data_IF_842399873600
#
_entry.id   IF_842399873600
#
_cell.length_a   1.000
_cell.length_b   1.000
_cell.length_c   1.000
_cell.angle_alpha   90.00
_cell.angle_beta   90.00
_cell.angle_gamma   90.00
#
_symmetry.space_group_name_H-M   'P 1'
#
loop_
_entity.id
_entity.type
_entity.pdbx_description
1 polymer ?
#
# COMPACT_ATOMS: atom_id res chain seq x y z
N UNK A 1 -24.91 -24.63 5.36
CA UNK A 1 -24.01 -23.42 5.77
C UNK A 1 -23.01 -23.42 4.57
N UNK A 2 -23.21 -22.88 3.79
CA UNK A 2 -21.89 -22.38 2.78
C UNK A 2 -21.31 -21.51 3.13
N UNK A 3 -19.78 -22.08 3.36
CA UNK A 3 -18.62 -20.99 3.67
C UNK A 3 -18.73 -20.46 2.35
N UNK A 4 -18.47 -19.27 2.51
CA UNK A 4 -17.75 -18.48 1.27
C UNK A 4 -16.44 -18.80 1.06
N UNK A 5 -16.12 -19.02 0.26
CA UNK A 5 -14.57 -18.92 -0.09
C UNK A 5 -13.91 -17.39 -0.31
N UNK A 6 -13.39 -16.85 0.88
CA UNK A 6 -12.75 -15.57 0.44
C UNK A 6 -11.56 -15.59 -0.03
N UNK A 7 -11.42 -15.44 -1.44
CA UNK A 7 -9.78 -15.74 -2.37
C UNK A 7 -8.79 -14.61 -1.53
N UNK A 8 -8.34 -14.83 -1.27
CA UNK A 8 -6.84 -13.67 -1.42
C UNK A 8 -5.97 -13.86 -2.08
N UNK A 9 -5.55 -13.05 -3.49
CA UNK A 9 -4.68 -12.74 -4.36
C UNK A 9 -3.55 -12.21 -3.75
N UNK A 10 -2.57 -12.79 -2.78
CA UNK A 10 -1.04 -12.60 -2.28
C UNK A 10 0.01 -12.93 -3.28
N UNK A 11 0.70 -11.89 -3.51
CA UNK A 11 1.58 -11.49 -4.74
C UNK A 11 2.95 -11.51 -3.41
N UNK A 12 3.14 -13.31 -3.35
CA UNK A 12 4.78 -13.12 -2.05
C UNK A 12 5.58 -12.43 -3.41
N UNK A 13 6.35 -11.69 -3.16
CA UNK A 13 7.59 -11.03 -3.64
C UNK A 13 8.79 -11.27 -2.31
N UNK A 14 9.49 -12.06 -2.73
CA UNK A 14 10.39 -12.65 -1.88
C UNK A 14 11.69 -12.63 -3.00
N UNK A 15 12.38 -11.12 -1.85
CA UNK A 15 13.49 -10.96 -2.93
C UNK A 15 14.63 -11.72 -1.69
N UNK A 16 15.87 -12.29 -2.31
CA UNK A 16 16.89 -13.16 -1.72
C UNK A 16 17.94 -12.16 -2.41
N UNK A 17 19.06 -11.60 -1.62
CA UNK A 17 20.52 -10.79 -1.98
C UNK A 17 21.06 -12.09 -3.57
N UNK A 18 20.80 -12.70 -4.48
CA UNK A 18 21.66 -13.91 -4.51
C UNK A 18 20.65 -13.66 -6.15
N UNK A 19 21.71 -13.11 -7.18
CA UNK A 19 20.91 -13.56 -8.68
C UNK A 19 19.75 -14.01 -9.28
N UNK A 20 18.64 -13.17 -10.00
CA UNK A 20 18.00 -13.47 -10.30
C UNK A 20 17.15 -14.44 -10.30
N UNK A 21 16.31 -14.27 -8.98
CA UNK A 21 15.70 -15.68 -8.93
C UNK A 21 13.94 -15.22 -9.10
N UNK A 22 13.63 -15.94 -10.08
CA UNK A 22 11.63 -15.85 -10.43
C UNK A 22 11.05 -15.66 -9.07
N UNK A 23 10.64 -14.49 -9.15
CA UNK A 23 9.69 -13.98 -8.04
C UNK A 23 8.70 -14.97 -7.68
N UNK A 24 8.54 -15.66 -6.71
CA UNK A 24 7.52 -16.67 -6.73
C UNK A 24 6.45 -15.98 -6.12
N UNK A 25 5.11 -15.88 -7.16
CA UNK A 25 4.13 -15.62 -6.98
C UNK A 25 3.08 -16.95 -6.02
N UNK A 26 3.08 -16.55 -5.09
CA UNK A 26 1.73 -17.11 -3.99
C UNK A 26 0.60 -16.77 -4.18
N UNK A 27 -0.50 -18.05 -4.69
CA UNK A 27 -1.46 -17.73 -4.99
C UNK A 27 -2.55 -18.49 -3.92
N UNK A 28 -2.75 -17.72 -2.48
CA UNK A 28 -3.31 -18.36 -1.49
C UNK A 28 -4.74 -18.63 -1.58
N UNK A 29 -5.32 -19.12 -3.16
CA UNK A 29 -6.74 -19.19 -3.27
C UNK A 29 -6.12 -20.94 -3.25
N UNK A 30 -5.16 -21.46 -3.01
CA UNK A 30 -5.14 -22.70 -3.51
C UNK A 30 -4.94 -23.41 -1.97
N UNK A 31 -5.60 -23.59 -1.01
CA UNK A 31 -6.15 -24.00 0.22
C UNK A 31 -4.24 -24.60 1.28
N UNK A 32 -3.87 -23.75 1.47
CA UNK A 32 -2.35 -24.09 2.25
C UNK A 32 -2.95 -23.08 3.62
N UNK A 33 -3.95 -23.62 4.57
CA UNK A 33 -4.20 -22.73 5.85
C UNK A 33 -2.86 -22.74 6.93
N UNK A 34 -1.57 -23.74 5.85
CA UNK A 34 -0.19 -23.84 6.97
C UNK A 34 0.69 -23.36 6.04
N UNK A 35 0.08 -21.97 4.85
CA UNK A 35 1.08 -21.76 4.57
C UNK A 35 1.18 -20.34 6.07
N UNK A 36 2.93 -20.14 6.36
CA UNK A 36 3.49 -19.62 7.60
C UNK A 36 4.20 -18.72 6.14
N UNK A 37 4.13 -17.28 6.39
CA UNK A 37 5.03 -16.42 5.61
C UNK A 37 6.37 -16.70 6.27
N UNK A 38 7.50 -16.36 5.10
CA UNK A 38 8.90 -16.56 5.74
C UNK A 38 8.63 -15.36 6.64
N UNK A 39 8.94 -16.20 8.10
CA UNK A 39 9.29 -14.69 9.10
C UNK A 39 10.99 -14.48 9.24
N UNK A 40 11.81 -14.90 8.49
CA UNK A 40 13.31 -14.17 8.18
C UNK A 40 13.49 -13.10 7.97
N UNK A 41 14.70 -12.24 8.21
CA UNK A 41 14.99 -11.48 7.95
C UNK A 41 15.42 -10.67 6.76
N UNK A 42 15.27 -11.60 5.63
CA UNK A 42 15.67 -11.38 4.20
C UNK A 42 14.56 -11.08 3.19
N UNK A 43 12.89 -11.14 4.02
CA UNK A 43 12.03 -11.25 2.82
C UNK A 43 11.11 -9.91 3.04
N UNK A 44 10.85 -9.42 2.44
CA UNK A 44 9.67 -8.00 1.90
C UNK A 44 8.45 -9.17 1.44
N UNK A 45 7.57 -8.77 2.43
CA UNK A 45 6.12 -9.33 1.69
C UNK A 45 5.07 -8.07 1.46
N UNK A 46 5.08 -8.28 0.05
CA UNK A 46 3.60 -7.44 -0.34
C UNK A 46 2.51 -8.17 -1.26
N UNK A 47 1.31 -7.57 0.38
CA UNK A 47 0.26 -8.29 -0.14
C UNK A 47 -0.60 -7.91 -1.19
N UNK A 48 -1.41 -8.11 -2.05
CA UNK A 48 -2.79 -7.22 -2.60
C UNK A 48 -4.25 -7.66 -2.22
N UNK A 49 -4.97 -7.75 -1.15
CA UNK A 49 -5.83 -7.98 -0.64
C UNK A 49 -6.90 -8.44 -2.04
N UNK A 50 -7.28 -9.84 -2.39
CA UNK A 50 -8.48 -9.68 -3.30
C UNK A 50 -9.62 -8.86 -3.47
N UNK A 51 -9.68 -7.46 -4.11
CA UNK A 51 -10.98 -6.90 -4.02
C UNK A 51 -11.78 -7.04 -5.85
N UNK A 52 -12.69 -6.52 -5.62
CA UNK A 52 -13.16 -6.28 -7.38
C UNK A 52 -13.26 -4.62 -8.04
N UNK A 53 -13.27 -3.43 -6.92
CA UNK A 53 -12.85 -2.63 -7.70
C UNK A 53 -12.24 -1.49 -6.94
N UNK A 54 -11.67 -2.21 -6.02
CA UNK A 54 -10.14 -1.32 -5.25
C UNK A 54 -8.83 -1.48 -4.81
N UNK A 55 -8.44 -1.10 -4.94
CA UNK A 55 -6.69 -1.36 -4.63
C UNK A 55 -6.33 -1.17 -3.02
N UNK A 56 -5.53 -1.79 -2.61
CA UNK A 56 -4.74 -1.99 -1.18
C UNK A 56 -3.73 -2.56 -1.44
N UNK A 57 -2.37 -2.55 -0.84
CA UNK A 57 -0.93 -3.02 -0.82
C UNK A 57 -0.69 -3.12 0.93
N UNK A 58 -0.64 -4.34 1.46
CA UNK A 58 0.18 -4.79 2.80
C UNK A 58 1.32 -4.94 2.35
N UNK A 59 2.40 -4.12 3.28
CA UNK A 59 4.25 -4.52 3.21
C UNK A 59 4.27 -4.74 4.17
N UNK A 60 5.08 -6.07 4.54
CA UNK A 60 5.73 -6.27 5.62
C UNK A 60 7.09 -6.81 5.39
N UNK A 61 7.94 -6.48 6.55
CA UNK A 61 9.64 -6.02 6.12
C UNK A 61 9.95 -6.34 8.16
N UNK A 62 10.69 -7.29 8.31
CA UNK A 62 11.26 -7.75 9.64
C UNK A 62 10.52 -7.35 10.35
N UNK A 63 9.21 -8.06 10.62
CA UNK A 63 8.49 -7.29 11.31
C UNK A 63 7.29 -6.20 11.58
N UNK A 64 8.05 -5.10 10.87
CA UNK A 64 7.39 -4.20 10.67
C UNK A 64 6.43 -4.03 9.24
N UNK A 65 5.02 -3.43 9.45
CA UNK A 65 4.02 -3.05 8.47
C UNK A 65 3.85 -2.04 8.12
N UNK A 66 3.91 -1.67 6.66
CA UNK A 66 3.15 -0.40 6.31
C UNK A 66 1.64 -0.30 5.39
N UNK A 67 1.20 0.33 4.81
CA UNK A 67 0.20 0.06 4.23
C UNK A 67 -0.19 0.49 2.94
N UNK A 68 -0.06 1.00 1.59
CA UNK A 68 -0.14 2.03 0.87
C UNK A 68 -1.74 1.38 -0.06
N UNK A 69 -2.70 2.41 -0.12
CA UNK A 69 -4.27 2.10 0.03
C UNK A 69 -4.84 1.29 0.86
N UNK A 70 -5.88 1.76 1.02
CA UNK A 70 -7.07 0.00 1.55
C UNK A 70 -8.31 -0.21 0.99
N UNK A 71 -8.66 0.54 0.43
CA UNK A 71 -9.85 -0.13 -0.77
C UNK A 71 -10.84 0.74 -0.13
N UNK A 72 -12.27 0.55 -0.61
CA UNK A 72 -13.49 1.02 -0.06
C UNK A 72 -14.00 0.39 1.10
N UNK A 73 -15.44 0.67 1.36
CA UNK A 73 -16.02 0.24 2.46
C UNK A 73 -16.54 -1.16 2.71
N UNK A 74 -16.61 -0.75 0.60
CA UNK A 74 -17.42 -2.62 0.73
C UNK A 74 -16.01 -3.54 0.56
N UNK A 75 -14.42 -3.87 0.75
CA UNK A 75 -13.70 -3.95 0.80
C UNK A 75 -13.05 -4.45 2.52
N UNK A 76 -14.03 -3.53 3.27
CA UNK A 76 -12.68 -3.53 4.58
C UNK A 76 -12.83 -4.53 4.70
N UNK A 77 -13.78 -6.20 4.61
CA UNK A 77 -13.17 -7.41 4.91
C UNK A 77 -12.11 -8.24 4.59
N UNK A 78 -11.99 -7.90 2.99
CA UNK A 78 -10.97 -8.32 2.76
C UNK A 78 -9.64 -7.71 2.78
N UNK A 79 -9.21 -6.39 3.25
CA UNK A 79 -8.10 -5.95 3.78
C UNK A 79 -8.09 -6.47 5.25
N UNK A 80 -9.26 -6.31 5.93
CA UNK A 80 -9.01 -7.23 7.38
C UNK A 80 -8.43 -8.74 7.60
N UNK A 81 -9.09 -9.42 6.81
CA UNK A 81 -8.36 -11.10 5.90
C UNK A 81 -7.15 -10.90 6.07
N UNK A 82 -6.82 -10.01 5.31
CA UNK A 82 -5.38 -10.14 4.94
C UNK A 82 -4.41 -9.67 6.14
N UNK A 83 -4.08 -8.36 6.20
CA UNK A 83 -4.01 -8.25 7.62
C UNK A 83 -3.62 -9.32 8.57
N UNK A 84 -4.93 -10.16 9.19
CA UNK A 84 -4.38 -10.68 9.89
C UNK A 84 -4.07 -12.33 9.42
N UNK A 85 -4.22 -12.37 8.44
CA UNK A 85 -3.71 -13.47 7.85
C UNK A 85 -1.79 -12.81 7.35
N UNK A 86 -1.21 -12.15 7.68
CA UNK A 86 0.24 -11.54 7.54
C UNK A 86 0.13 -11.33 9.39
N UNK A 87 -0.25 -11.58 10.23
CA UNK A 87 -0.27 -11.52 11.27
C UNK A 87 0.22 -10.19 12.11
N UNK A 88 -0.26 -9.03 11.05
CA UNK A 88 -0.50 -7.79 11.29
C UNK A 88 -1.08 -7.23 12.40
N UNK A 89 -1.19 -6.40 13.47
CA UNK A 89 -1.53 -5.83 14.32
C UNK A 89 -1.35 -4.60 14.83
N UNK A 90 -0.16 -3.77 14.02
CA UNK A 90 -0.26 -2.14 13.99
C UNK A 90 0.35 -2.44 12.45
N UNK A 91 0.56 -0.36 12.47
CA UNK A 91 1.06 -0.31 11.08
C UNK A 91 1.94 1.19 11.60
N UNK A 92 2.77 0.61 10.94
CA UNK A 92 4.15 1.90 11.27
C UNK A 92 3.59 3.66 10.08
N UNK A 93 2.91 2.62 9.36
CA UNK A 93 3.02 3.76 8.42
C UNK A 93 1.49 3.40 7.14
N UNK A 94 0.84 4.57 6.95
CA UNK A 94 -0.27 4.74 5.94
C UNK A 94 -0.23 5.22 4.85
N UNK A 95 -0.18 5.14 3.76
CA UNK A 95 -0.26 6.22 2.83
C UNK A 95 -1.36 5.88 1.80
N UNK A 96 -2.34 7.21 1.73
CA UNK A 96 -3.25 7.27 0.86
C UNK A 96 -2.72 7.88 -0.27
N UNK A 97 -2.69 7.20 -1.43
CA UNK A 97 -2.43 7.66 -2.77
C UNK A 97 -3.14 8.85 -3.72
N UNK A 98 -4.38 8.90 -3.42
CA UNK A 98 -5.20 9.99 -3.79
C UNK A 98 -6.54 9.50 -3.08
N UNK A 99 -7.45 10.89 -3.40
CA UNK A 99 -9.11 10.58 -2.73
C UNK A 99 -10.40 9.65 -2.99
N UNK A 100 -9.87 8.77 -3.81
CA UNK A 100 -11.12 8.19 -4.50
C UNK A 100 -11.50 7.30 -3.37
N UNK A 101 -12.56 6.61 -3.68
CA UNK A 101 -13.37 6.13 -2.66
C UNK A 101 -13.56 4.32 -2.71
N UNK A 102 -12.27 4.11 -3.85
CA UNK A 102 -11.51 2.62 -3.84
C UNK A 102 -10.54 2.32 -3.31
N UNK A 103 -9.97 3.66 -3.01
CA UNK A 103 -8.59 4.19 -2.14
C UNK A 103 -7.94 3.90 -0.95
N UNK A 104 -8.72 4.88 -0.25
CA UNK A 104 -8.56 5.48 0.91
C UNK A 104 -9.98 5.17 2.28
N UNK A 105 -11.37 5.17 2.11
CA UNK A 105 -12.13 4.87 3.10
C UNK A 105 -11.63 3.58 4.05
N UNK A 106 -11.03 2.57 3.53
CA UNK A 106 -10.61 1.27 4.54
C UNK A 106 -10.13 1.44 5.49
N UNK A 107 -8.82 2.86 5.45
CA UNK A 107 -8.17 2.80 6.66
C UNK A 107 -9.17 3.49 7.60
N UNK A 108 -10.16 4.24 7.52
CA UNK A 108 -10.87 4.07 8.75
C UNK A 108 -11.22 3.21 9.52
N UNK A 109 -11.80 2.23 9.04
CA UNK A 109 -12.03 1.11 9.76
C UNK A 109 -10.63 0.58 10.30
N UNK A 110 -9.56 0.79 9.73
CA UNK A 110 -8.07 -0.17 9.99
C UNK A 110 -7.73 0.96 11.64
N UNK A 111 -8.24 2.34 11.48
CA UNK A 111 -7.69 3.16 12.71
C UNK A 111 -8.20 2.54 13.84
N UNK A 112 -9.56 2.63 13.56
CA UNK A 112 -11.14 2.40 14.89
C UNK A 112 -10.27 0.67 15.53
N UNK A 113 -9.36 -0.28 14.66
CA UNK A 113 -8.88 -1.17 15.41
C UNK A 113 -7.98 -1.49 15.54
N UNK A 114 -6.35 -0.89 14.91
CA UNK A 114 -5.48 -1.35 15.19
C UNK A 114 -4.76 -0.02 15.07
N UNK A 115 -3.70 0.16 16.01
CA UNK A 115 -2.36 1.27 15.72
C UNK A 115 -2.00 1.27 14.50
N UNK A 116 -2.10 2.87 14.30
CA UNK A 116 -1.64 3.49 12.83
C UNK A 116 -0.17 4.46 13.07
N UNK A 117 0.91 3.98 13.19
CA UNK A 117 2.03 5.14 13.67
C UNK A 117 1.57 6.98 12.30
N UNK A 118 1.48 6.47 11.40
CA UNK A 118 0.99 7.45 11.07
C UNK A 118 0.46 7.36 9.80
N UNK A 119 -0.27 8.38 9.17
CA UNK A 119 -1.08 8.82 7.88
C UNK A 119 -0.78 9.79 7.21
N UNK A 120 0.15 9.25 5.56
CA UNK A 120 0.44 9.85 4.37
C UNK A 120 -0.37 10.38 3.88
N UNK A 121 -0.49 11.73 3.30
CA UNK A 121 -1.14 11.82 2.34
C UNK A 121 -0.52 13.00 1.42
N UNK A 122 -0.55 13.57 -0.03
CA UNK A 122 -0.37 14.65 -0.50
C UNK A 122 -1.22 15.42 -0.58
N UNK A 123 -2.70 15.55 -0.73
CA UNK A 123 -3.99 15.98 -0.92
C UNK A 123 -4.73 16.08 0.28
N UNK A 124 -5.07 17.43 0.83
CA UNK A 124 -5.36 18.81 1.66
C UNK A 124 -6.75 18.17 1.80
N UNK A 125 -6.88 18.55 3.41
CA UNK A 125 -8.42 18.12 3.91
C UNK A 125 -9.71 18.72 3.11
N UNK A 126 -9.59 19.99 2.54
CA UNK A 126 -10.20 20.29 1.87
C UNK A 126 -10.46 19.53 0.18
N UNK A 127 -10.08 18.83 -0.15
CA UNK A 127 -9.94 18.33 -1.68
C UNK A 127 -11.55 17.65 -1.65
N UNK A 128 -12.11 16.85 -0.86
CA UNK A 128 -13.15 16.34 -1.21
C UNK A 128 -13.78 16.02 -0.11
N UNK A 129 -15.21 15.65 -0.08
CA UNK A 129 -15.29 15.31 1.71
C UNK A 129 -15.42 14.13 2.13
N UNK A 130 -15.06 12.85 1.02
CA UNK A 130 -14.31 11.55 2.12
C UNK A 130 -12.83 12.31 2.16
N UNK A 131 -12.06 12.85 1.80
CA UNK A 131 -10.77 13.30 2.06
C UNK A 131 -10.57 13.47 3.60
N UNK A 132 -11.74 15.07 3.88
CA UNK A 132 -12.30 15.68 5.11
C UNK A 132 -12.29 14.26 5.79
N UNK A 133 -13.82 13.63 6.00
CA UNK A 133 -14.12 12.87 7.02
C UNK A 133 -12.53 11.41 7.19
N UNK A 134 -12.11 10.77 6.08
CA UNK A 134 -11.41 10.04 6.58
C UNK A 134 -9.97 10.63 7.74
N UNK A 135 -9.93 12.08 7.14
CA UNK A 135 -8.96 12.94 8.13
C UNK A 135 -9.31 13.06 9.27
N UNK A 136 -10.75 13.10 9.43
CA UNK A 136 -11.45 13.41 11.10
C UNK A 136 -11.42 11.99 11.61
N UNK A 137 -11.54 11.24 11.09
CA UNK A 137 -11.56 9.69 11.42
C UNK A 137 -10.20 9.60 12.25
N UNK A 138 -9.02 9.96 11.15
CA UNK A 138 -7.92 9.59 11.55
C UNK A 138 -7.11 10.64 12.89
N UNK A 139 -8.09 11.57 12.94
CA UNK A 139 -7.85 12.80 14.30
C UNK A 139 -8.65 12.05 15.64
N UNK A 140 -10.07 11.58 15.16
CA UNK A 140 -10.50 10.85 16.12
C UNK A 140 -9.77 9.28 16.65
N UNK A 141 -8.99 8.77 16.27
CA UNK A 141 -8.14 8.12 16.56
C UNK A 141 -7.04 8.03 16.90
N UNK A 142 -6.45 9.62 17.50
CA UNK A 142 -5.37 9.60 17.69
C UNK A 142 -4.02 9.10 16.93
N UNK A 143 -4.27 8.68 15.30
CA UNK A 143 -3.51 9.30 14.33
C UNK A 143 -2.90 10.13 13.74
N UNK A 144 -1.44 10.66 14.06
CA UNK A 144 -0.47 11.21 13.36
C UNK A 144 -0.87 11.66 12.04
N UNK A 145 -1.34 12.59 11.45
CA UNK A 145 -1.36 13.21 9.94
C UNK A 145 -0.10 13.74 9.57
N UNK A 146 0.75 13.63 8.37
CA UNK A 146 1.53 13.84 7.72
C UNK A 146 1.41 14.36 6.33
N UNK A 147 1.71 15.74 5.86
CA UNK A 147 1.99 15.98 4.22
C UNK A 147 2.85 15.50 3.29
N UNK A 148 2.89 13.85 2.34
CA UNK A 148 3.52 13.63 1.58
C UNK A 148 4.53 14.25 0.90
N UNK A 149 5.69 14.53 1.26
CA UNK A 149 6.37 15.31 0.33
C UNK A 149 7.02 14.26 -1.12
N UNK A 150 7.58 15.13 -2.19
CA UNK A 150 8.15 14.05 -3.40
C UNK A 150 9.75 13.89 -2.66
N UNK A 151 9.96 12.17 -2.96
CA UNK A 151 11.58 12.45 -2.82
C UNK A 151 11.36 11.86 -1.35
N UNK A 152 10.36 12.12 -0.33
CA UNK A 152 10.16 11.50 1.31
C UNK A 152 10.63 10.13 0.99
N UNK A 153 11.34 9.60 2.01
CA UNK A 153 11.52 8.15 2.28
C UNK A 153 11.09 7.83 3.47
N UNK A 154 10.30 6.63 2.92
CA UNK A 154 9.62 5.69 4.43
C UNK A 154 10.63 4.46 4.34
N UNK A 155 10.57 3.88 6.01
CA UNK A 155 11.16 3.07 6.29
C UNK A 155 10.65 1.69 6.83
N UNK A 156 11.18 0.33 6.36
CA UNK A 156 10.16 -0.70 7.16
C UNK A 156 10.91 -2.04 6.87
N UNK A 157 11.73 -1.74 8.23
CA UNK A 157 12.64 -2.74 8.40
C UNK A 157 13.74 -2.09 7.40
N UNK A 158 14.45 -3.38 6.86
CA UNK A 158 15.14 -3.02 5.80
C UNK A 158 15.08 -2.87 4.36
N UNK A 159 13.52 -2.65 4.16
CA UNK A 159 13.10 -2.37 2.62
C UNK A 159 12.82 -0.54 2.88
N UNK A 160 12.99 0.09 2.34
CA UNK A 160 12.49 1.53 1.85
C UNK A 160 11.66 1.84 0.90
N UNK A 161 10.94 2.83 1.07
CA UNK A 161 9.60 3.13 0.61
C UNK A 161 10.20 4.67 -0.40
N UNK A 162 9.93 4.97 -1.16
CA UNK A 162 10.46 6.51 -2.17
C UNK A 162 8.93 6.81 -2.46
N UNK A 163 8.60 8.02 -2.02
CA UNK A 163 7.42 8.75 -1.95
C UNK A 163 7.99 9.67 -3.81
N UNK A 164 7.02 9.56 -4.73
CA UNK A 164 6.98 10.28 -6.19
C UNK A 164 5.82 11.03 -6.08
N UNK A 165 6.30 12.19 -6.47
CA UNK A 165 4.68 13.17 -6.32
C UNK A 165 5.21 14.04 -8.10
N UNK A 166 4.90 13.11 -9.06
CA UNK A 166 5.26 13.62 -10.42
C UNK A 166 4.59 15.17 -10.68
N UNK A 167 5.47 15.98 -11.02
CA UNK A 167 4.86 17.74 -11.68
C UNK A 167 4.28 17.45 -12.96
N UNK A 168 3.70 18.32 -13.37
CA UNK A 168 2.87 18.87 -14.81
C UNK A 168 1.97 17.63 -15.00
N UNK A 169 1.36 17.09 -14.39
CA UNK A 169 0.42 15.49 -14.40
C UNK A 169 -0.85 15.81 -14.57
N UNK A 170 -1.39 17.03 -15.20
CA UNK A 170 -2.68 18.01 -15.52
C UNK A 170 -3.51 18.13 -14.45
N UNK A 171 -4.95 17.80 -14.07
CA UNK A 171 -5.66 18.21 -13.61
C UNK A 171 -6.47 17.16 -13.20
N UNK A 172 -6.39 16.01 -13.67
CA UNK A 172 -7.28 14.55 -12.57
C UNK A 172 -6.77 14.40 -11.22
N UNK A 173 -7.28 13.83 -10.62
CA UNK A 173 -6.81 13.25 -9.55
C UNK A 173 -6.39 12.24 -9.34
N UNK A 174 -6.38 11.11 -10.27
CA UNK A 174 -5.79 10.01 -9.96
C UNK A 174 -4.25 10.82 -10.56
N UNK A 175 -3.97 11.43 -12.15
CA UNK A 175 -2.68 11.95 -12.28
C UNK A 175 -1.69 12.64 -11.34
N UNK A 176 -2.78 13.13 -10.05
CA UNK A 176 -2.05 13.53 -9.15
C UNK A 176 -1.75 12.69 -8.00
N UNK A 177 -1.66 11.62 -8.23
CA UNK A 177 -1.78 9.94 -7.23
C UNK A 177 -0.18 10.32 -6.48
N UNK A 178 0.04 9.89 -5.46
CA UNK A 178 0.99 9.63 -4.95
C UNK A 178 1.92 8.28 -5.29
N UNK A 179 2.85 8.32 -5.89
CA UNK A 179 3.42 6.94 -6.50
C UNK A 179 4.43 6.46 -5.00
N UNK A 180 4.66 5.04 -5.15
CA UNK A 180 6.06 4.57 -3.87
C UNK A 180 6.96 4.03 -4.62
N UNK A 181 7.84 3.88 -4.91
CA UNK A 181 8.95 3.05 -4.98
C UNK A 181 9.91 2.14 -3.93
N UNK A 182 9.28 1.12 -3.91
CA UNK A 182 9.72 -0.02 -2.78
C UNK A 182 10.78 -0.63 -3.09
N UNK A 183 11.88 -0.61 -2.32
CA UNK A 183 13.15 -0.96 -2.97
C UNK A 183 13.27 -2.46 -1.58
N UNK A 184 14.52 -2.90 -1.55
CA UNK A 184 14.93 -4.33 -0.81
C UNK A 184 16.18 -4.85 -1.40
N UNK A 185 17.50 -4.73 -0.87
CA UNK A 185 18.61 -4.69 -1.14
C UNK A 185 18.74 -4.42 -2.94
N UNK A 186 18.95 -5.16 -4.27
CA UNK A 186 18.64 -4.96 -5.36
C UNK A 186 17.68 -4.92 -5.89
N UNK A 187 16.56 -5.35 -5.40
CA UNK A 187 15.25 -5.62 -5.82
C UNK A 187 14.40 -4.45 -5.72
N UNK A 188 13.47 -4.13 -6.82
CA UNK A 188 12.54 -2.58 -7.21
C UNK A 188 11.16 -2.53 -7.62
N UNK A 189 10.42 -2.17 -6.99
CA UNK A 189 8.97 -2.66 -6.92
C UNK A 189 8.57 -1.10 -6.91
N UNK A 190 8.06 -0.79 -8.27
CA UNK A 190 7.33 0.79 -8.78
C UNK A 190 5.71 0.49 -8.60
N UNK A 191 4.62 1.03 -7.16
CA UNK A 191 3.70 1.09 -7.23
C UNK A 191 2.82 2.58 -8.06
N UNK A 192 2.37 2.54 -8.83
CA UNK A 192 1.73 3.67 -9.72
C UNK A 192 0.43 4.10 -9.18
N UNK A 193 -0.36 3.78 -8.52
CA UNK A 193 -1.69 4.01 -8.44
C UNK A 193 -2.38 4.02 -9.43
N UNK A 194 -3.71 5.17 -9.66
CA UNK A 194 -4.36 4.98 -10.82
C UNK A 194 -3.88 6.04 -11.90
N UNK A 195 -2.54 6.58 -11.83
CA UNK A 195 -1.93 7.75 -12.63
C UNK A 195 -2.40 7.34 -14.27
N UNK A 196 -2.49 7.80 -15.00
CA UNK A 196 -3.38 8.00 -16.51
C UNK A 196 -2.23 8.63 -17.41
N UNK A 197 -1.92 8.09 -18.60
CA UNK A 197 -1.46 8.47 -19.23
C UNK A 197 -0.35 10.17 -19.60
N UNK A 198 -0.93 11.04 -18.78
CA UNK A 198 -0.39 12.20 -18.26
C UNK A 198 0.58 11.88 -17.38
N UNK A 199 0.29 11.47 -16.55
CA UNK A 199 0.90 11.59 -15.23
C UNK A 199 2.24 10.24 -15.79
N UNK A 200 1.96 9.19 -15.95
CA UNK A 200 2.91 8.31 -16.35
C UNK A 200 3.77 9.08 -17.02
N UNK A 201 3.86 10.20 -18.27
CA UNK A 201 4.72 10.21 -19.50
C UNK A 201 5.09 12.01 -18.27
N UNK A 202 4.51 12.23 -17.30
CA UNK A 202 5.35 13.20 -16.87
C UNK A 202 6.16 12.71 -15.81
N UNK A 203 5.92 11.12 -15.02
CA UNK A 203 7.24 10.63 -14.40
C UNK A 203 8.08 9.94 -15.20
N UNK A 204 7.74 9.39 -16.73
CA UNK A 204 9.31 9.87 -17.32
C UNK A 204 10.02 10.25 -17.89
N UNK A 205 9.45 11.80 -17.77
CA UNK A 205 10.09 12.94 -18.28
C UNK A 205 10.52 13.54 -16.53
N UNK A 206 10.33 13.24 -15.59
CA UNK A 206 10.93 14.02 -14.40
C UNK A 206 12.53 13.67 -13.98
N UNK A 207 13.05 12.68 -15.01
CA UNK A 207 13.85 12.01 -14.96
C UNK A 207 14.59 11.29 -13.32
N UNK A 208 13.58 10.51 -12.42
CA UNK A 208 13.25 10.35 -11.68
C UNK A 208 13.86 8.32 -11.90
N UNK A 209 14.52 8.25 -11.09
CA UNK A 209 14.88 6.80 -11.21
C UNK A 209 13.74 5.62 -11.24
N UNK A 210 12.71 5.56 -11.86
CA UNK A 210 11.90 4.73 -11.47
C UNK A 210 11.87 3.35 -12.22
N UNK A 211 13.31 2.59 -12.40
CA UNK A 211 13.73 1.64 -12.76
C UNK A 211 12.99 0.15 -11.54
N UNK A 212 12.13 -0.28 -12.13
CA UNK A 212 11.64 -1.74 -11.45
C UNK A 212 11.94 -3.11 -12.15
N UNK A 213 11.79 -4.18 -11.45
CA UNK A 213 12.20 -5.35 -12.03
C UNK A 213 11.35 -5.82 -12.52
#
# INVERSE_FOLDING_TARGET
MTRKLISILLILLIFSSAAHADVPVLDLRAHDADARFPSDAAVLTVAFPQMTFADAAILVCDGHAGMIDAGGYAEESAVQTALEALGVTRLDWVVATHPHHDHQPGFEAIARRMPIGCFLTSFPANENAQMQHTLAVMAECGVPVETAADGEMLTLGHAQITLILPENTGKTVNNRSLLALVTRGDARMLMLADIESMGQQALLDSGDDVHAD
#
